data_IF_251475792232
#
_entry.id   IF_251475792232
#
_cell.length_a   1.000
_cell.length_b   1.000
_cell.length_c   1.000
_cell.angle_alpha   90.00
_cell.angle_beta   90.00
_cell.angle_gamma   90.00
#
_symmetry.space_group_name_H-M   'P 1'
#
loop_
_entity.id
_entity.type
_entity.pdbx_description
1 polymer ?
#
# COMPACT_ATOMS: atom_id res chain seq x y z
N UNK A 1 9.91 5.21 -9.92
CA UNK A 1 8.25 5.18 -10.33
C UNK A 1 8.21 4.50 -9.10
N UNK A 2 8.50 3.36 -8.87
CA UNK A 2 7.76 2.65 -7.98
C UNK A 2 7.85 2.79 -6.29
N UNK A 3 9.28 3.99 -6.24
CA UNK A 3 9.57 4.32 -5.19
C UNK A 3 8.76 5.23 -4.45
N UNK A 4 8.80 6.37 -5.41
CA UNK A 4 7.80 7.28 -5.61
C UNK A 4 6.22 6.87 -5.45
N UNK A 5 5.53 5.88 -5.95
CA UNK A 5 4.15 5.71 -5.96
C UNK A 5 3.82 5.39 -4.30
N UNK A 6 4.93 4.53 -3.89
CA UNK A 6 5.02 3.95 -2.75
C UNK A 6 4.64 4.90 -1.32
N UNK A 7 5.92 6.24 -1.51
CA UNK A 7 5.85 6.97 -0.68
C UNK A 7 4.43 8.05 -0.76
N UNK A 8 4.24 8.52 -1.90
CA UNK A 8 2.68 9.05 -2.18
C UNK A 8 1.84 8.09 -1.44
N UNK A 9 1.79 6.55 -1.48
CA UNK A 9 0.89 6.23 -0.81
C UNK A 9 0.62 6.15 0.68
N UNK A 10 1.72 6.27 1.01
CA UNK A 10 2.28 5.91 2.34
C UNK A 10 1.62 7.40 2.47
N UNK A 11 2.09 8.90 2.24
CA UNK A 11 1.37 9.77 2.57
C UNK A 11 0.24 9.99 2.37
N UNK A 12 -0.66 9.85 1.45
CA UNK A 12 -1.94 9.29 1.61
C UNK A 12 -2.61 8.61 2.47
N UNK A 13 -1.79 8.03 3.25
CA UNK A 13 -2.70 7.24 4.42
C UNK A 13 -2.39 7.44 5.65
N UNK A 14 -1.43 8.59 5.57
CA UNK A 14 -0.63 9.34 7.30
C UNK A 14 -1.47 10.35 7.80
N UNK A 15 -1.57 10.41 8.68
CA UNK A 15 -2.93 10.75 9.85
C UNK A 15 -4.35 11.00 9.40
N UNK A 16 -4.66 9.10 9.19
CA UNK A 16 -5.90 8.91 9.30
C UNK A 16 -6.33 8.59 10.92
N UNK A 17 -7.31 8.88 11.07
CA UNK A 17 -8.00 8.37 12.62
C UNK A 17 -7.09 7.36 13.39
N UNK A 18 -7.30 6.04 13.03
CA UNK A 18 -6.51 5.28 14.01
C UNK A 18 -5.29 5.11 14.30
N UNK A 19 -4.68 5.16 12.67
CA UNK A 19 -3.23 4.99 12.90
C UNK A 19 -2.41 6.37 13.19
N UNK A 20 -2.83 7.11 12.57
CA UNK A 20 -2.06 8.90 12.28
C UNK A 20 -0.71 8.69 11.79
N UNK A 21 -0.02 8.96 12.70
CA UNK A 21 1.28 9.09 11.94
C UNK A 21 2.32 7.64 11.89
N UNK A 22 1.74 7.06 12.20
CA UNK A 22 2.62 5.16 12.64
C UNK A 22 2.45 4.48 10.77
N UNK A 23 3.18 4.81 9.99
CA UNK A 23 2.94 4.51 8.78
C UNK A 23 4.35 4.47 8.43
N UNK A 24 4.52 3.12 8.25
CA UNK A 24 6.50 2.54 7.77
C UNK A 24 5.88 2.23 6.30
N UNK A 25 7.39 2.33 5.35
CA UNK A 25 7.62 1.81 4.85
C UNK A 25 8.74 0.81 4.55
N UNK A 26 8.08 -0.40 4.80
CA UNK A 26 8.60 -1.82 5.33
C UNK A 26 8.13 -2.98 5.29
N UNK A 27 8.23 -3.85 5.11
CA UNK A 27 7.34 -5.28 5.62
C UNK A 27 7.88 -5.50 7.39
N UNK A 28 8.32 -5.00 7.65
CA UNK A 28 8.98 -5.13 9.33
C UNK A 28 8.22 -4.25 10.09
N UNK A 29 7.66 -4.30 10.76
CA UNK A 29 6.54 -3.23 11.81
C UNK A 29 7.77 -3.31 13.25
N UNK A 30 7.95 -2.49 14.33
CA UNK A 30 8.09 -2.57 15.16
C UNK A 30 7.39 -3.48 16.00
N UNK A 31 7.55 -4.12 17.12
CA UNK A 31 7.06 -4.49 18.17
C UNK A 31 7.02 -4.18 19.57
N UNK A 32 7.19 -3.08 19.60
CA UNK A 32 6.83 -2.01 20.64
C UNK A 32 5.62 -1.48 20.84
N UNK A 33 4.73 -1.53 22.28
CA UNK A 33 2.93 -1.02 22.01
C UNK A 33 2.88 0.03 21.96
N UNK A 34 3.69 1.34 21.72
CA UNK A 34 3.77 2.74 21.27
C UNK A 34 3.68 2.90 19.94
N UNK A 35 3.86 1.70 19.05
CA UNK A 35 4.03 2.40 17.91
C UNK A 35 2.54 1.11 17.28
N UNK A 36 2.41 0.59 17.85
CA UNK A 36 0.99 0.05 17.47
C UNK A 36 -0.62 0.73 17.89
N UNK A 37 -1.88 1.11 17.31
CA UNK A 37 -1.77 0.56 15.66
C UNK A 37 -0.83 0.98 14.95
N UNK A 38 -0.59 0.14 13.28
CA UNK A 38 -0.03 1.10 12.41
C UNK A 38 0.09 0.55 11.16
N UNK A 39 0.35 1.72 9.95
CA UNK A 39 0.07 0.97 8.79
C UNK A 39 1.57 0.74 8.21
N UNK A 40 1.83 -0.68 7.69
CA UNK A 40 3.07 -0.61 6.63
C UNK A 40 2.74 -0.88 5.14
N UNK A 41 3.76 -0.10 4.63
CA UNK A 41 3.29 0.41 2.67
C UNK A 41 4.52 -0.26 2.08
N UNK A 42 4.35 -1.42 1.28
CA UNK A 42 5.15 -2.09 0.89
C UNK A 42 5.06 -2.39 -1.06
N UNK A 43 5.52 -2.52 -1.50
CA UNK A 43 5.33 -3.39 -2.69
C UNK A 43 5.95 -4.73 -2.56
N UNK A 44 5.43 -5.77 -3.26
CA UNK A 44 5.23 -7.40 -3.44
C UNK A 44 5.64 -7.97 -4.59
N UNK A 45 5.41 -7.34 -5.88
CA UNK A 45 5.30 -7.55 -7.17
C UNK A 45 5.30 -6.27 -8.20
N UNK A 46 5.84 -6.34 -9.75
CA UNK A 46 5.42 -6.07 -10.80
C UNK A 46 5.54 -7.07 -12.23
N UNK A 47 4.72 -6.65 -13.00
CA UNK A 47 4.54 -6.93 -13.94
C UNK A 47 4.84 -5.66 -15.41
N UNK A 48 5.78 -6.27 -16.13
CA UNK A 48 5.81 -4.95 -17.24
C UNK A 48 5.32 -5.66 -18.64
N UNK A 49 4.50 -4.74 -19.28
CA UNK A 49 3.97 -5.09 -20.74
C UNK A 49 4.46 -3.81 -21.41
N UNK A 50 5.16 -4.63 -22.83
CA UNK A 50 5.47 -3.94 -23.77
C UNK A 50 4.55 -3.66 -25.07
N UNK A 51 3.74 -1.91 -24.80
CA UNK A 51 2.70 -2.05 -25.35
C UNK A 51 2.76 -1.50 -27.18
N UNK A 52 4.01 -1.42 -27.56
CA UNK A 52 4.32 -0.54 -28.72
C UNK A 52 6.22 -1.26 -28.75
N UNK A 53 6.10 -1.38 -30.26
CA UNK A 53 7.49 -1.76 -30.92
C UNK A 53 8.04 -0.31 -31.47
N UNK A 54 8.09 1.01 -30.61
CA UNK A 54 8.93 1.69 -30.83
C UNK A 54 10.20 2.35 -30.01
N UNK A 55 11.00 2.94 -30.14
CA UNK A 55 12.05 3.48 -30.03
C UNK A 55 11.97 4.76 -29.26
N UNK A 56 12.27 5.24 -27.99
CA UNK A 56 12.14 4.09 -26.93
C UNK A 56 10.68 3.92 -26.62
N UNK A 57 10.75 2.62 -25.77
CA UNK A 57 9.39 1.69 -26.22
C UNK A 57 8.60 1.99 -24.82
N UNK A 58 7.18 2.17 -25.19
CA UNK A 58 6.50 2.46 -24.07
C UNK A 58 6.00 0.90 -23.02
N UNK A 59 6.26 1.25 -21.74
CA UNK A 59 6.02 0.13 -20.90
C UNK A 59 4.96 0.46 -20.36
N UNK A 60 3.65 -0.79 -19.97
CA UNK A 60 2.86 -0.73 -19.42
C UNK A 60 3.09 -1.47 -17.68
N UNK A 61 3.29 -0.84 -16.63
CA UNK A 61 3.64 -1.72 -15.48
C UNK A 61 2.25 -2.02 -14.16
N UNK A 62 2.04 -2.59 -14.14
CA UNK A 62 1.07 -3.09 -13.07
C UNK A 62 1.43 -3.16 -11.95
N UNK A 63 2.03 -2.88 -10.66
CA UNK A 63 2.59 -2.58 -9.70
C UNK A 63 1.81 -3.11 -8.33
N UNK A 64 2.15 -4.47 -7.83
CA UNK A 64 1.01 -4.83 -6.68
C UNK A 64 1.91 -4.24 -4.90
N UNK A 65 1.18 -3.12 -4.59
CA UNK A 65 1.26 -2.47 -3.39
C UNK A 65 0.46 -3.22 -2.07
N UNK A 66 0.90 -3.61 -0.98
CA UNK A 66 0.30 -3.68 -0.06
C UNK A 66 0.18 -2.76 1.26
N UNK A 67 -0.73 -2.09 1.84
CA UNK A 67 -1.23 -1.58 2.82
C UNK A 67 -1.47 -2.14 3.90
N UNK A 68 -0.42 -2.67 4.94
CA UNK A 68 -1.23 -3.85 5.73
C UNK A 68 -1.54 -2.92 7.04
N UNK A 69 -2.27 -2.74 8.12
CA UNK A 69 -2.78 -2.34 9.34
C UNK A 69 -2.58 -3.76 10.40
N UNK A 70 -1.79 -2.78 11.10
CA UNK A 70 -1.43 -3.87 12.28
C UNK A 70 -1.84 -3.77 13.19
N UNK A 71 -2.68 -4.19 14.49
CA UNK A 71 -3.26 -4.10 15.65
C UNK A 71 -2.98 -5.03 16.77
N UNK A 72 -2.62 -4.69 18.09
CA UNK A 72 -2.32 -5.44 19.04
C UNK A 72 -3.44 -5.19 19.71
N UNK A 73 -4.47 -6.20 20.27
CA UNK A 73 -5.68 -5.43 20.84
C UNK A 73 -6.12 -7.21 21.30
N UNK A 74 -7.28 -6.89 22.06
CA UNK A 74 -8.45 -7.87 22.54
C UNK A 74 -9.44 -7.96 21.93
N UNK A 75 -9.74 -7.14 20.84
CA UNK A 75 -10.83 -7.31 20.04
C UNK A 75 -10.22 -6.56 18.29
N UNK A 76 -9.50 -7.45 17.86
CA UNK A 76 -9.02 -6.33 17.27
C UNK A 76 -9.71 -6.61 15.17
N UNK A 77 -10.87 -7.13 15.05
CA UNK A 77 -11.56 -7.41 14.07
C UNK A 77 -11.97 -5.72 13.85
N UNK A 78 -12.91 -5.37 14.85
CA UNK A 78 -13.49 -3.71 14.77
C UNK A 78 -12.52 -3.13 14.79
N UNK A 79 -11.46 -2.56 15.01
CA UNK A 79 -9.97 -2.26 14.40
C UNK A 79 -9.77 -2.13 13.03
N UNK A 80 -9.60 -3.27 12.94
CA UNK A 80 -8.83 -3.84 11.63
C UNK A 80 -10.01 -3.00 10.73
N UNK A 81 -11.15 -3.34 10.86
CA UNK A 81 -12.49 -2.79 9.96
C UNK A 81 -12.88 -1.60 9.79
N UNK A 82 -11.98 -1.06 10.93
CA UNK A 82 -12.31 0.26 10.78
C UNK A 82 -11.00 1.22 9.92
N UNK A 83 -9.87 0.46 10.14
CA UNK A 83 -8.45 0.58 9.69
C UNK A 83 -8.41 0.85 7.83
N UNK A 84 -9.06 -0.48 7.88
CA UNK A 84 -9.19 -0.76 6.17
C UNK A 84 -10.18 0.14 5.86
N UNK A 85 -11.59 0.66 6.44
CA UNK A 85 -12.44 1.87 6.00
C UNK A 85 -11.60 2.89 5.28
N UNK A 86 -10.74 3.49 6.62
CA UNK A 86 -10.12 4.60 6.39
C UNK A 86 -9.27 5.23 5.36
N UNK A 87 -8.33 3.26 5.14
CA UNK A 87 -7.33 3.61 4.16
C UNK A 87 -8.58 3.46 3.16
N UNK A 88 -9.28 2.71 2.58
CA UNK A 88 -10.07 2.61 1.19
C UNK A 88 -10.25 3.86 1.09
N UNK A 89 -11.06 4.59 1.80
CA UNK A 89 -11.69 6.34 1.53
C UNK A 89 -10.55 7.04 1.04
N UNK A 90 -9.53 7.15 1.82
CA UNK A 90 -8.11 7.62 1.62
C UNK A 90 -7.41 7.74 -0.11
N UNK A 91 -7.31 6.36 -0.19
CA UNK A 91 -6.65 6.26 -1.31
C UNK A 91 -7.50 5.91 -2.75
N UNK A 92 -8.62 6.31 -2.61
CA UNK A 92 -10.39 6.04 -3.33
C UNK A 92 -9.93 7.85 -3.74
N UNK A 93 -9.57 8.40 -3.39
CA UNK A 93 -9.75 10.21 -3.52
C UNK A 93 -8.34 10.60 -4.27
N UNK A 94 -7.53 9.47 -4.56
CA UNK A 94 -6.05 9.55 -5.37
C UNK A 94 -6.04 8.41 -5.95
N UNK A 95 -6.81 8.13 -6.95
CA UNK A 95 -6.47 6.98 -7.81
C UNK A 95 -5.44 6.82 -8.74
N UNK A 96 -4.94 8.41 -9.05
CA UNK A 96 -4.02 8.55 -9.98
C UNK A 96 -3.22 8.58 -9.66
N UNK A 97 -2.39 8.43 -8.32
CA UNK A 97 -1.33 8.72 -7.52
C UNK A 97 -0.84 10.02 -7.49
N UNK A 98 -1.17 10.66 -7.15
CA UNK A 98 -1.08 12.14 -7.52
C UNK A 98 0.01 12.11 -9.29
N UNK A 99 -1.28 11.94 -10.17
CA UNK A 99 -0.34 12.04 -11.49
C UNK A 99 0.72 10.86 -11.67
N UNK A 100 1.16 10.37 -10.97
CA UNK A 100 2.15 9.33 -11.10
C UNK A 100 1.34 7.78 -11.80
N UNK A 101 0.14 7.78 -11.76
CA UNK A 101 -0.45 6.60 -12.05
C UNK A 101 -1.49 6.70 -12.94
N UNK A 102 -2.03 5.53 -13.88
CA UNK A 102 -3.11 5.93 -14.83
C UNK A 102 -4.47 5.64 -13.67
N UNK A 103 -4.07 4.42 -12.97
CA UNK A 103 -5.29 4.06 -12.30
C UNK A 103 -4.53 2.81 -10.92
N UNK A 104 -5.80 3.04 -9.82
CA UNK A 104 -5.15 2.51 -8.72
C UNK A 104 -6.56 1.74 -8.37
N UNK A 105 -6.64 0.55 -7.94
CA UNK A 105 -7.30 0.04 -7.10
C UNK A 105 -7.70 -1.19 -6.47
N UNK A 106 -8.03 -1.14 -5.33
CA UNK A 106 -8.28 -1.97 -4.48
C UNK A 106 -8.50 -3.84 -5.19
N UNK A 107 -7.52 -4.60 -5.13
CA UNK A 107 -7.79 -5.71 -5.49
C UNK A 107 -7.95 -7.16 -4.88
N UNK A 108 -7.90 -7.11 -3.45
CA UNK A 108 -8.25 -7.90 -2.57
C UNK A 108 -7.84 -7.30 -0.94
N UNK A 109 -8.53 -8.07 -0.32
CA UNK A 109 -8.00 -7.85 1.57
C UNK A 109 -7.67 -9.33 2.23
N UNK A 110 -6.83 -9.75 2.81
CA UNK A 110 -6.56 -10.69 3.36
C UNK A 110 -6.34 -10.25 5.02
N UNK A 111 -7.08 -11.01 5.89
CA UNK A 111 -7.28 -10.80 7.58
C UNK A 111 -6.37 -11.81 8.03
N UNK A 112 -5.65 -11.88 9.54
CA UNK A 112 -4.87 -12.63 9.80
C UNK A 112 -4.72 -12.51 11.29
N UNK A 113 -5.25 -13.25 12.11
CA UNK A 113 -4.71 -12.65 13.42
C UNK A 113 -4.09 -14.10 13.92
N UNK A 114 -3.03 -13.39 14.77
CA UNK A 114 -1.84 -14.39 15.34
C UNK A 114 -2.14 -14.29 17.01
N UNK A 115 -2.17 -15.07 17.57
CA UNK A 115 -2.75 -15.45 19.13
C UNK A 115 -1.09 -15.95 19.88
N UNK A 116 -0.50 -16.51 18.71
CA UNK A 116 0.94 -17.10 19.23
C UNK A 116 2.10 -16.26 20.24
N UNK A 117 2.01 -16.03 21.31
CA UNK A 117 2.95 -15.28 21.85
C UNK A 117 1.95 -14.89 23.10
N UNK A 118 2.94 -13.47 24.08
CA UNK A 118 2.58 -13.08 25.06
C UNK A 118 1.40 -11.83 24.79
N UNK A 119 1.21 -11.52 23.52
CA UNK A 119 0.55 -10.07 23.24
C UNK A 119 -0.35 -10.70 21.47
N UNK A 120 -1.54 -11.00 21.74
CA UNK A 120 -2.77 -11.14 20.15
C UNK A 120 -2.26 -10.33 19.28
N UNK A 121 -1.63 -10.38 18.01
CA UNK A 121 -1.68 -9.16 16.72
C UNK A 121 -2.77 -9.72 15.88
N UNK A 122 -3.21 -8.71 15.56
CA UNK A 122 -4.13 -8.59 14.41
C UNK A 122 -3.45 -8.14 13.02
N UNK A 123 -3.66 -8.51 11.86
CA UNK A 123 -3.29 -7.54 10.92
C UNK A 123 -4.67 -8.15 9.47
N UNK A 124 -4.08 -6.95 8.86
CA UNK A 124 -5.12 -6.97 7.49
C UNK A 124 -4.37 -6.35 6.82
N UNK A 125 -4.23 -7.07 5.34
CA UNK A 125 -3.57 -6.90 3.94
C UNK A 125 -4.55 -6.49 2.96
N UNK A 126 -4.08 -5.09 2.62
CA UNK A 126 -4.91 -4.72 1.52
C UNK A 126 -4.11 -4.53 0.31
N UNK A 127 -4.60 -5.39 -0.61
CA UNK A 127 -4.03 -5.63 -2.00
C UNK A 127 -4.42 -4.38 -2.84
N UNK A 128 -3.42 -3.38 -3.38
CA UNK A 128 -3.54 -2.73 -4.45
C UNK A 128 -3.47 -2.63 -5.56
N UNK A 129 -3.90 -2.59 -6.80
CA UNK A 129 -3.09 -2.83 -8.12
C UNK A 129 -3.01 -1.32 -8.55
N UNK A 130 -1.58 -0.85 -8.96
CA UNK A 130 -1.29 0.39 -9.46
C UNK A 130 -0.94 0.53 -10.95
N UNK A 131 -1.65 0.83 -11.90
CA UNK A 131 -1.52 0.51 -13.00
C UNK A 131 -0.46 2.11 -13.26
N UNK A 132 0.77 2.21 -14.56
CA UNK A 132 1.43 3.53 -14.79
C UNK A 132 2.20 2.50 -16.03
N UNK A 133 2.74 3.85 -16.89
CA UNK A 133 3.37 4.03 -17.60
C UNK A 133 5.03 4.39 -17.66
N UNK A 134 5.77 3.92 -18.53
CA UNK A 134 6.51 4.94 -18.67
C UNK A 134 7.34 4.60 -20.01
N UNK A 135 8.61 4.83 -20.15
CA UNK A 135 9.31 4.28 -21.73
C UNK A 135 10.40 3.36 -21.21
N UNK A 136 11.00 2.40 -21.69
CA UNK A 136 11.98 1.81 -21.41
C UNK A 136 13.56 1.99 -20.46
N UNK A 137 13.60 3.24 -21.38
CA UNK A 137 14.93 4.20 -21.03
C UNK A 137 15.10 5.36 -19.89
N UNK A 138 14.02 5.28 -19.41
CA UNK A 138 13.25 6.38 -18.42
C UNK A 138 12.38 5.95 -17.12
N UNK A 139 12.58 4.75 -16.62
CA UNK A 139 11.65 4.17 -16.08
C UNK A 139 11.31 5.17 -14.61
N UNK A 140 11.74 6.16 -14.48
CA UNK A 140 11.62 7.33 -13.11
C UNK A 140 10.67 8.22 -13.45
N UNK A 141 10.19 8.34 -14.89
CA UNK A 141 9.31 8.86 -15.44
C UNK A 141 8.13 8.46 -16.11
N UNK A 142 7.00 9.49 -15.32
CA UNK A 142 5.68 8.68 -15.98
C UNK A 142 5.15 9.44 -17.03
N UNK A 143 4.62 7.95 -17.74
CA UNK A 143 3.93 8.76 -19.05
C UNK A 143 2.50 8.51 -19.20
#
# INVERSE_FOLDING_TARGET
MRQSIRERIAADVTGLTTCGSNVFQSRVYPIEDGSLPCLLVYSTSEESEVTEMASPRPITRILNVVVQGVVGATTPDDTLDTISKEVEVALAGDVSINSLAHNSFLSGTEIEFNSDGAKPIGTVMLNYVVEYRNVDNNPETAI
#
